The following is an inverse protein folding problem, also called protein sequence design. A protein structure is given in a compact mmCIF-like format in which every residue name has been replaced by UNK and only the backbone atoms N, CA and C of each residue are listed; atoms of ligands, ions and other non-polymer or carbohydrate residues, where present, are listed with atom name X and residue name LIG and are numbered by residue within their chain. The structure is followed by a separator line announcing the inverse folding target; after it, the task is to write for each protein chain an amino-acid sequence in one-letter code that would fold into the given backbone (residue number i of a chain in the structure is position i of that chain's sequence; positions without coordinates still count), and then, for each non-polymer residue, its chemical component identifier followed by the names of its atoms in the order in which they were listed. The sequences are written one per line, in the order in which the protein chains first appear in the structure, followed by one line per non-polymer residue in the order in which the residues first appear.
data_IF_678115718489
#
_entry.id   IF_678115718489
#
_cell.length_a   1.000
_cell.length_b   1.000
_cell.length_c   1.000
_cell.angle_alpha   90.00
_cell.angle_beta   90.00
_cell.angle_gamma   90.00
#
_symmetry.space_group_name_H-M   'P 1'
#
loop_
_entity.id
_entity.type
_entity.pdbx_description
1 polymer ?
#
# COMPACT_ATOMS: atom_id res chain seq x y z
N UNK A 1 6.80 -31.83 22.73
CA UNK A 1 6.04 -31.76 21.72
C UNK A 1 6.50 -31.97 20.33
N UNK A 2 5.68 -32.97 19.80
CA UNK A 2 6.38 -33.24 18.45
C UNK A 2 6.61 -31.94 17.44
N UNK A 3 7.66 -31.28 17.23
CA UNK A 3 7.50 -29.94 15.94
C UNK A 3 6.53 -30.35 15.02
N UNK A 4 5.09 -30.05 14.67
CA UNK A 4 4.12 -30.25 13.86
C UNK A 4 5.08 -29.31 12.51
N UNK A 5 5.15 -30.21 11.21
CA UNK A 5 5.98 -30.00 10.39
C UNK A 5 4.82 -28.91 9.62
N UNK A 6 3.85 -29.05 9.85
CA UNK A 6 2.40 -27.94 8.82
C UNK A 6 3.12 -26.13 9.09
N UNK A 7 3.76 -25.88 10.50
CA UNK A 7 4.65 -24.61 10.77
C UNK A 7 5.57 -24.21 9.26
N UNK A 8 6.29 -24.90 9.19
CA UNK A 8 7.31 -24.96 7.76
C UNK A 8 6.93 -24.83 6.43
N UNK A 9 5.15 -25.25 6.35
CA UNK A 9 4.63 -24.59 4.92
C UNK A 9 4.10 -23.20 4.65
N UNK A 10 4.00 -22.74 6.51
CA UNK A 10 3.53 -21.65 6.10
C UNK A 10 3.95 -20.82 5.61
N UNK A 11 4.06 -19.67 4.36
CA UNK A 11 4.16 -19.08 3.77
C UNK A 11 3.77 -17.71 3.94
N UNK A 12 2.39 -17.55 4.79
CA UNK A 12 2.12 -16.43 4.52
C UNK A 12 1.00 -16.30 6.25
N UNK A 13 0.48 -14.82 6.72
CA UNK A 13 0.23 -14.93 8.03
C UNK A 13 -0.71 -13.45 8.03
N UNK A 14 -1.73 -13.53 8.40
CA UNK A 14 -2.06 -12.28 8.32
C UNK A 14 -3.12 -12.13 9.61
N UNK A 15 -2.23 -10.74 10.12
CA UNK A 15 -3.14 -9.98 11.41
C UNK A 15 -3.49 -9.21 11.26
N UNK A 16 -5.12 -10.08 12.00
CA UNK A 16 -5.89 -9.27 11.87
C UNK A 16 -6.26 -9.16 13.77
N UNK A 17 -5.56 -7.55 14.31
CA UNK A 17 -6.19 -7.02 15.51
C UNK A 17 -6.41 -5.93 15.65
N UNK A 18 -8.35 -5.86 15.78
CA UNK A 18 -8.64 -4.56 16.43
C UNK A 18 -8.13 -3.73 17.59
N UNK A 19 -7.51 -4.30 18.61
CA UNK A 19 -7.03 -4.27 19.80
C UNK A 19 -5.67 -4.30 20.27
N UNK A 20 -5.04 -2.93 20.74
CA UNK A 20 -4.05 -3.26 21.68
C UNK A 20 -3.47 -3.88 22.63
N UNK A 21 -3.00 -4.62 21.83
CA UNK A 21 -2.52 -5.72 23.11
C UNK A 21 -1.24 -6.53 23.34
N UNK A 22 -0.47 -6.39 24.30
CA UNK A 22 0.86 -7.15 24.41
C UNK A 22 0.83 -8.83 24.04
N UNK A 23 -0.01 -9.34 23.99
CA UNK A 23 -0.60 -10.45 23.35
C UNK A 23 -0.17 -11.14 21.84
N UNK A 24 0.35 -9.74 20.86
CA UNK A 24 0.54 -9.90 19.52
C UNK A 24 1.63 -9.69 19.71
N UNK A 25 2.77 -9.13 20.41
CA UNK A 25 4.63 -8.86 20.37
C UNK A 25 4.34 -10.58 20.62
N UNK A 26 3.78 -11.43 21.73
CA UNK A 26 4.52 -12.34 22.28
C UNK A 26 3.47 -13.35 21.09
N UNK A 27 2.91 -13.25 20.27
CA UNK A 27 2.15 -14.22 19.20
C UNK A 27 3.10 -14.29 18.08
N UNK A 28 3.59 -12.63 17.70
CA UNK A 28 5.01 -12.56 16.30
C UNK A 28 5.87 -13.39 17.15
N UNK A 29 6.28 -13.49 17.89
CA UNK A 29 7.51 -14.25 18.51
C UNK A 29 7.25 -15.77 18.30
N UNK A 30 6.32 -16.26 18.79
CA UNK A 30 6.09 -17.78 18.95
C UNK A 30 5.29 -18.33 16.97
N UNK A 31 5.23 -17.81 16.38
CA UNK A 31 4.83 -17.64 15.00
C UNK A 31 5.84 -17.81 14.52
N UNK A 32 7.42 -16.86 14.68
CA UNK A 32 8.22 -16.73 14.25
C UNK A 32 9.10 -18.33 14.68
N UNK A 33 9.09 -18.89 15.71
CA UNK A 33 9.64 -20.15 15.65
C UNK A 33 9.43 -21.37 15.51
N UNK A 34 7.54 -21.41 15.50
CA UNK A 34 6.77 -21.88 14.57
C UNK A 34 6.97 -22.05 13.19
N UNK A 35 6.75 -21.11 12.49
CA UNK A 35 6.61 -20.76 11.42
C UNK A 35 7.90 -19.81 10.45
N UNK A 36 8.90 -20.53 10.10
CA UNK A 36 9.90 -20.30 9.91
C UNK A 36 9.99 -19.92 8.45
N UNK A 37 9.46 -20.31 7.59
CA UNK A 37 9.30 -19.79 6.14
C UNK A 37 8.27 -18.73 5.57
N UNK A 38 7.81 -17.65 6.56
CA UNK A 38 7.20 -17.01 6.31
C UNK A 38 7.53 -16.30 5.32
N UNK A 39 6.73 -15.78 3.84
CA UNK A 39 7.54 -15.07 2.97
C UNK A 39 6.09 -13.70 2.95
N UNK A 40 5.02 -13.65 2.93
CA UNK A 40 4.19 -12.85 2.96
C UNK A 40 3.48 -12.76 4.44
N UNK A 41 3.56 -11.23 5.06
CA UNK A 41 2.98 -10.99 6.01
C UNK A 41 2.05 -9.75 5.87
N UNK A 42 0.49 -9.78 6.48
CA UNK A 42 -0.34 -8.81 6.29
C UNK A 42 -0.96 -8.49 7.25
N UNK A 43 -2.00 -7.54 7.04
CA UNK A 43 -2.89 -7.45 8.38
C UNK A 43 -2.29 -5.53 8.74
N UNK A 44 -2.80 -5.49 10.36
CA UNK A 44 -3.11 -4.31 11.28
C UNK A 44 -2.22 -4.07 12.14
N UNK A 45 -0.74 -3.45 11.95
CA UNK A 45 -0.13 -3.48 12.91
C UNK A 45 0.29 -1.89 13.61
N UNK A 46 -0.03 -2.01 14.78
CA UNK A 46 -0.15 -0.78 15.79
C UNK A 46 1.63 -0.65 16.11
N UNK A 47 2.22 0.82 16.09
CA UNK A 47 3.42 1.24 16.06
C UNK A 47 4.50 0.07 17.11
N UNK A 48 3.72 -0.38 18.05
CA UNK A 48 4.42 -0.80 19.15
C UNK A 48 4.67 -2.32 18.69
N UNK A 49 3.95 -3.17 17.81
CA UNK A 49 4.33 -4.15 17.40
C UNK A 49 5.34 -4.72 16.33
N UNK A 50 5.85 -3.40 15.96
CA UNK A 50 7.01 -3.38 14.46
C UNK A 50 8.19 -4.16 15.30
N UNK A 51 8.51 -3.83 16.42
CA UNK A 51 9.42 -4.03 17.04
C UNK A 51 9.68 -5.91 17.20
N UNK A 52 8.54 -6.12 17.35
CA UNK A 52 8.57 -7.64 17.50
C UNK A 52 8.46 -8.02 15.78
N UNK A 53 8.26 -7.83 14.69
CA UNK A 53 8.31 -7.93 13.53
C UNK A 53 9.84 -7.77 13.13
N UNK A 54 10.34 -6.65 13.36
CA UNK A 54 11.69 -6.41 13.12
C UNK A 54 12.91 -7.65 13.91
N UNK A 55 12.64 -8.50 15.26
CA UNK A 55 12.96 -9.69 15.89
C UNK A 55 12.42 -10.84 14.94
N UNK A 56 11.33 -10.96 14.71
CA UNK A 56 11.30 -11.35 13.44
C UNK A 56 11.75 -12.03 12.29
N UNK A 57 12.27 -10.80 11.57
CA UNK A 57 12.63 -10.51 10.11
C UNK A 57 13.93 -11.23 10.55
N UNK A 58 14.64 -10.15 11.91
CA UNK A 58 16.25 -10.72 12.07
C UNK A 58 16.49 -12.32 12.75
N UNK A 59 15.46 -12.83 12.98
CA UNK A 59 15.85 -13.80 13.32
C UNK A 59 15.46 -15.11 12.14
N UNK A 60 14.10 -14.92 11.84
CA UNK A 60 13.70 -16.07 11.09
C UNK A 60 13.45 -15.51 9.55
N UNK A 61 12.46 -15.18 9.42
CA UNK A 61 11.39 -14.46 8.17
C UNK A 61 12.74 -13.72 6.74
N UNK A 62 13.82 -14.19 7.10
CA UNK A 62 15.07 -13.75 5.60
C UNK A 62 14.67 -13.47 4.87
N UNK A 63 13.43 -14.51 4.29
CA UNK A 63 12.86 -14.69 2.56
C UNK A 63 11.35 -13.63 2.57
N UNK A 64 11.18 -12.70 3.58
CA UNK A 64 9.94 -12.05 3.38
C UNK A 64 10.10 -10.93 2.49
N UNK A 65 8.67 -11.41 1.20
CA UNK A 65 8.75 -10.56 -0.10
C UNK A 65 7.99 -9.67 0.33
N UNK A 66 6.57 -9.29 1.64
CA UNK A 66 6.16 -8.46 1.89
C UNK A 66 5.51 -8.37 3.15
N UNK A 67 5.74 -7.02 3.56
CA UNK A 67 5.36 -6.53 4.83
C UNK A 67 3.89 -6.22 5.55
N UNK A 68 3.27 -6.13 6.17
CA UNK A 68 2.04 -6.01 6.60
C UNK A 68 2.06 -4.43 6.16
N UNK A 69 0.78 -3.67 5.57
CA UNK A 69 0.71 -2.41 5.63
C UNK A 69 0.80 -1.39 6.67
N UNK A 70 1.80 -0.59 6.62
CA UNK A 70 1.56 0.60 7.55
C UNK A 70 0.65 1.76 8.05
N UNK A 71 -0.62 1.43 8.86
CA UNK A 71 -1.23 2.10 8.91
C UNK A 71 -0.69 3.65 9.18
N UNK A 72 -1.21 4.23 8.23
CA UNK A 72 -0.79 5.88 8.31
C UNK A 72 -1.76 6.65 9.29
N UNK A 73 -1.55 7.22 10.39
CA UNK A 73 -2.40 8.05 11.29
C UNK A 73 -2.04 9.27 11.68
N UNK A 74 -2.60 10.28 11.23
CA UNK A 74 -2.33 11.95 11.88
C UNK A 74 -1.02 11.91 13.48
N UNK A 75 -1.24 11.00 14.14
CA UNK A 75 -0.65 11.55 15.28
C UNK A 75 0.65 10.31 16.00
N UNK A 76 0.79 9.21 14.84
CA UNK A 76 2.05 8.84 14.82
C UNK A 76 2.69 8.20 13.89
N UNK A 77 2.64 8.76 12.85
CA UNK A 77 3.12 8.63 11.25
C UNK A 77 4.87 8.39 11.48
N UNK A 78 5.26 9.50 12.24
CA UNK A 78 7.07 9.56 11.72
C UNK A 78 7.80 8.23 12.69
N UNK A 79 6.81 7.66 13.80
CA UNK A 79 7.69 6.18 14.65
C UNK A 79 6.96 5.30 13.15
N UNK A 80 5.74 5.04 12.74
CA UNK A 80 5.03 4.10 11.88
C UNK A 80 6.21 3.89 10.86
N UNK A 81 6.56 5.57 10.11
CA UNK A 81 7.12 5.17 8.99
C UNK A 81 8.84 4.87 9.41
N UNK A 82 9.09 5.50 10.51
CA UNK A 82 10.77 5.15 10.69
C UNK A 82 10.94 3.52 11.20
N UNK A 83 9.67 2.89 11.43
CA UNK A 83 10.02 1.66 11.73
C UNK A 83 10.23 0.58 10.59
N UNK A 84 8.80 1.16 9.60
CA UNK A 84 8.48 0.54 8.12
C UNK A 84 9.68 0.25 7.47
N UNK A 85 10.30 1.46 6.93
CA UNK A 85 11.68 1.80 6.58
C UNK A 85 12.71 1.18 6.89
N UNK A 86 12.68 1.20 8.11
CA UNK A 86 13.90 0.52 8.89
C UNK A 86 14.08 -0.99 8.45
N UNK A 87 12.66 -1.50 8.55
CA UNK A 87 12.40 -3.25 8.04
C UNK A 87 12.40 -3.25 6.60
N UNK A 88 11.89 -2.61 6.35
CA UNK A 88 11.89 -2.57 4.55
C UNK A 88 13.48 -2.65 4.11
N UNK A 89 14.16 -1.38 4.51
CA UNK A 89 15.69 -1.94 4.26
C UNK A 89 16.64 -2.94 4.88
N UNK A 90 16.44 -4.01 5.70
CA UNK A 90 16.69 -4.91 6.35
C UNK A 90 16.15 -5.95 5.19
N UNK A 91 14.91 -5.91 4.74
CA UNK A 91 14.32 -7.11 3.41
C UNK A 91 14.54 -6.60 2.59
N UNK A 92 15.39 -5.44 1.85
CA UNK A 92 15.57 -4.28 0.63
C UNK A 92 16.15 -5.85 -0.82
N UNK A 93 16.64 -6.99 -0.42
CA UNK A 93 16.92 -8.25 -1.63
C UNK A 93 15.58 -8.66 -1.71
N UNK A 94 14.75 -9.01 -0.88
CA UNK A 94 14.02 -10.16 -1.01
C UNK A 94 12.13 -8.99 -1.01
N UNK A 95 11.94 -7.86 -0.38
CA UNK A 95 11.01 -7.30 -0.90
C UNK A 95 10.57 -7.20 -2.34
N UNK A 96 9.35 -7.94 -2.70
CA UNK A 96 8.85 -7.58 -3.79
C UNK A 96 7.49 -6.49 -3.94
N UNK A 97 7.36 -6.33 -2.54
CA UNK A 97 6.12 -5.10 -2.42
C UNK A 97 6.87 -3.88 -1.38
N UNK A 98 6.20 -2.49 -1.53
CA UNK A 98 6.48 -1.42 -0.96
C UNK A 98 5.30 -0.83 -0.68
N UNK A 99 5.22 -0.28 0.85
CA UNK A 99 4.16 1.20 0.38
C UNK A 99 4.81 2.61 1.17
N UNK A 100 4.26 3.12 -0.29
CA UNK A 100 4.84 4.44 -0.18
C UNK A 100 4.00 5.26 1.34
N UNK A 101 4.81 6.46 1.94
CA UNK A 101 4.24 6.98 2.54
C UNK A 101 2.98 8.31 1.98
N UNK A 102 1.95 8.57 2.88
CA UNK A 102 0.77 9.36 2.54
C UNK A 102 1.33 10.55 2.31
N UNK A 103 2.71 10.86 1.84
CA UNK A 103 3.18 12.47 1.69
C UNK A 103 3.25 12.70 0.32
N UNK A 104 2.86 13.18 -0.43
CA UNK A 104 3.84 14.35 -1.20
C UNK A 104 5.48 13.84 -1.62
N UNK A 105 5.40 13.65 -2.65
CA UNK A 105 7.23 13.45 -3.11
C UNK A 105 7.59 14.20 -2.74
N UNK A 106 7.24 15.91 -2.82
CA UNK A 106 7.68 16.85 -2.71
C UNK A 106 8.05 17.38 -1.34
N UNK A 107 7.66 16.31 -0.07
CA UNK A 107 7.62 16.80 1.45
C UNK A 107 9.06 16.32 1.68
N UNK A 108 9.66 16.82 2.57
CA UNK A 108 11.14 16.41 3.04
C UNK A 108 11.31 14.84 3.77
N UNK A 109 10.10 14.67 4.19
CA UNK A 109 10.20 13.36 4.55
C UNK A 109 9.87 12.17 3.73
N UNK A 110 9.53 12.46 2.53
CA UNK A 110 9.81 11.66 1.34
C UNK A 110 10.95 11.49 0.83
N UNK A 111 11.60 12.77 1.24
CA UNK A 111 12.84 12.46 0.24
C UNK A 111 14.20 11.71 1.35
N UNK A 112 13.74 11.31 2.25
CA UNK A 112 14.31 10.08 2.89
C UNK A 112 14.24 8.79 2.39
N UNK A 113 12.89 8.53 1.54
CA UNK A 113 12.49 7.50 0.97
C UNK A 113 13.24 6.71 -0.10
N UNK A 114 13.33 8.57 -0.45
CA UNK A 114 13.84 8.24 -1.80
C UNK A 114 14.66 7.76 -3.04
N UNK A 115 15.56 7.76 -1.98
CA UNK A 115 16.76 7.24 -1.91
C UNK A 115 17.38 5.72 -2.10
N UNK A 116 16.33 5.08 -1.26
CA UNK A 116 16.29 3.57 -0.61
C UNK A 116 15.44 2.68 -2.14
N UNK A 117 14.63 3.22 -3.11
CA UNK A 117 13.97 2.59 -3.74
C UNK A 117 14.87 1.72 -4.87
N UNK A 118 16.07 2.66 -5.35
CA UNK A 118 16.94 2.06 -6.09
C UNK A 118 17.33 0.35 -5.61
N UNK A 119 17.18 0.63 -4.30
CA UNK A 119 17.93 -0.65 -3.52
C UNK A 119 17.10 -2.51 -3.16
N UNK A 120 15.80 -1.85 -3.59
CA UNK A 120 14.95 -2.78 -3.68
C UNK A 120 14.44 -3.29 -5.26
N UNK A 121 15.65 -4.44 -5.55
CA UNK A 121 15.99 -4.94 -7.03
C UNK A 121 15.10 -5.56 -7.33
N UNK A 122 13.65 -6.39 -6.40
CA UNK A 122 13.40 -7.25 -6.75
C UNK A 122 11.34 -6.53 -6.53
N UNK A 123 11.74 -4.87 -6.28
CA UNK A 123 10.34 -4.58 -6.31
C UNK A 123 9.36 -4.58 -7.73
N UNK A 124 8.23 -5.07 -7.58
CA UNK A 124 7.71 -5.18 -8.43
C UNK A 124 6.05 -4.84 -8.22
N UNK A 125 5.74 -4.90 -6.78
CA UNK A 125 4.40 -3.94 -6.32
C UNK A 125 4.94 -3.00 -5.34
N UNK A 126 4.25 -1.56 -6.10
CA UNK A 126 4.12 -0.33 -5.07
C UNK A 126 2.72 -0.03 -4.62
N UNK A 127 2.57 0.22 -3.77
CA UNK A 127 1.55 0.68 -2.99
C UNK A 127 1.55 1.85 -2.88
N UNK A 128 0.42 2.94 -2.81
CA UNK A 128 0.44 4.75 -2.78
C UNK A 128 -0.43 4.71 -2.01
N UNK A 129 -0.70 4.98 -1.11
CA UNK A 129 -1.77 5.68 -0.21
C UNK A 129 -1.88 7.28 -0.17
N UNK A 130 -2.99 7.83 -1.30
CA UNK A 130 -2.88 9.24 -0.71
C UNK A 130 -4.00 9.86 -0.15
N UNK A 131 -4.12 9.57 1.54
CA UNK A 131 -4.61 10.29 2.26
C UNK A 131 -4.93 11.73 2.59
N UNK A 132 -3.90 12.41 2.01
CA UNK A 132 -3.62 13.78 2.51
C UNK A 132 -3.69 15.09 1.64
N UNK A 133 -3.26 14.59 0.56
CA UNK A 133 -3.63 16.13 -0.90
C UNK A 133 -3.89 15.56 -1.92
N UNK A 134 -4.87 16.53 -2.75
CA UNK A 134 -4.52 16.13 -4.58
C UNK A 134 -3.09 16.02 -4.96
N UNK A 135 -3.01 14.80 -4.46
CA UNK A 135 -2.03 14.16 -5.34
C UNK A 135 -2.28 13.55 -6.81
N UNK A 136 -2.21 14.14 -7.75
CA UNK A 136 -1.76 13.59 -9.16
C UNK A 136 -1.11 12.53 -9.13
N UNK A 137 -1.28 11.37 -9.58
CA UNK A 137 -0.49 10.46 -9.61
C UNK A 137 0.89 10.70 -10.44
N UNK A 138 0.86 11.26 -11.07
CA UNK A 138 1.72 12.72 -11.96
C UNK A 138 3.05 12.95 -10.86
N UNK A 139 2.97 13.29 -10.20
CA UNK A 139 3.67 13.68 -9.02
C UNK A 139 4.79 12.20 -8.67
N UNK A 140 4.57 11.00 -8.49
CA UNK A 140 5.07 9.86 -8.58
C UNK A 140 6.09 9.23 -9.65
N UNK A 141 5.67 10.20 -10.70
CA UNK A 141 6.61 10.01 -11.94
C UNK A 141 8.00 9.33 -11.59
N UNK A 142 8.66 10.23 -11.10
CA UNK A 142 9.98 10.06 -10.21
C UNK A 142 10.54 9.00 -9.70
N UNK A 143 9.12 8.79 -8.59
CA UNK A 143 9.66 7.26 -7.59
C UNK A 143 9.52 6.14 -9.01
N UNK A 144 8.45 6.05 -9.61
CA UNK A 144 8.17 5.16 -10.37
C UNK A 144 9.22 4.59 -11.46
N UNK A 145 10.10 5.74 -11.36
CA UNK A 145 10.98 5.71 -12.94
C UNK A 145 12.52 5.20 -12.01
N UNK A 146 12.44 5.21 -10.64
CA UNK A 146 13.10 4.30 -10.03
C UNK A 146 13.33 2.99 -9.84
N UNK A 147 12.26 2.53 -10.36
CA UNK A 147 11.45 1.44 -10.20
C UNK A 147 11.40 0.64 -11.42
N UNK A 148 12.46 -0.14 -12.03
CA UNK A 148 12.32 -0.61 -13.25
C UNK A 148 11.57 -2.00 -13.73
N UNK A 149 11.70 -2.73 -12.63
CA UNK A 149 10.67 -4.08 -12.39
C UNK A 149 9.74 -3.85 -12.11
N UNK A 150 9.01 -3.02 -12.03
CA UNK A 150 7.50 -2.74 -11.60
C UNK A 150 6.69 -2.71 -12.34
N UNK A 151 5.95 -4.07 -12.06
CA UNK A 151 4.82 -5.07 -12.79
C UNK A 151 3.59 -4.36 -12.19
N UNK A 152 3.09 -4.15 -10.83
CA UNK A 152 1.94 -3.58 -10.11
C UNK A 152 2.17 -2.14 -9.68
N UNK A 153 1.27 -1.50 -9.75
CA UNK A 153 1.44 -0.17 -9.02
C UNK A 153 -0.12 0.03 -8.10
N UNK A 154 -0.34 -0.21 -7.14
CA UNK A 154 -1.79 0.37 -6.38
C UNK A 154 -1.38 1.85 -5.87
N UNK A 155 -2.81 2.68 -6.53
CA UNK A 155 -2.79 3.68 -5.72
C UNK A 155 -4.48 3.41 -4.99
N UNK A 156 -4.18 3.71 -3.74
CA UNK A 156 -5.05 3.74 -2.71
C UNK A 156 -5.40 5.29 -2.21
N UNK A 157 -6.37 5.57 -2.76
CA UNK A 157 -7.02 7.49 -2.56
C UNK A 157 -8.10 6.71 -1.68
N UNK A 158 -7.94 7.49 -0.49
CA UNK A 158 -9.37 7.83 0.26
C UNK A 158 -9.80 9.09 -0.24
N UNK A 159 -10.86 9.22 -0.98
CA UNK A 159 -11.17 10.59 -1.43
C UNK A 159 -12.22 11.08 0.04
N UNK A 160 -11.61 11.43 0.62
CA UNK A 160 -12.15 12.20 2.07
C UNK A 160 -13.22 13.35 1.51
N UNK A 161 -14.31 13.54 1.59
CA UNK A 161 -14.74 14.86 1.48
C UNK A 161 -14.15 15.34 2.59
N UNK A 162 -13.16 16.49 2.57
CA UNK A 162 -13.46 17.34 3.84
C UNK A 162 -14.29 18.61 3.68
N UNK A 163 -15.08 18.27 4.88
CA UNK A 163 -16.24 19.38 5.29
C UNK A 163 -15.24 20.73 5.36
N UNK A 164 -15.19 21.52 4.40
CA UNK A 164 -14.58 23.14 4.16
C UNK A 164 -15.42 23.82 5.53
N UNK A 165 -14.90 24.11 6.52
CA UNK A 165 -15.51 25.09 7.59
C UNK A 165 -16.43 26.24 7.51
N UNK A 166 -16.70 26.51 5.57
CA UNK A 166 -17.40 27.12 5.63
C UNK A 166 -18.60 26.56 4.54
N UNK A 167 -18.91 25.62 4.57
CA UNK A 167 -20.06 24.42 3.98
C UNK A 167 -19.76 24.45 2.43
N UNK A 168 -18.79 24.53 1.96
CA UNK A 168 -18.46 24.28 0.29
C UNK A 168 -17.75 22.88 0.39
N UNK A 169 -18.46 22.13 0.61
CA UNK A 169 -18.44 21.26 -0.65
C UNK A 169 -17.21 20.91 -1.73
N UNK A 170 -15.65 20.96 -0.95
CA UNK A 170 -14.54 20.68 -2.21
C UNK A 170 -14.51 19.05 -2.42
N UNK A 171 -15.29 18.40 -3.02
CA UNK A 171 -15.19 17.07 -3.48
C UNK A 171 -13.31 17.44 -4.20
N UNK A 172 -12.48 16.35 -3.24
CA UNK A 172 -11.41 16.35 -3.76
C UNK A 172 -11.24 15.33 -5.40
N UNK A 173 -11.31 15.65 -6.22
CA UNK A 173 -11.70 15.25 -7.95
C UNK A 173 -10.52 14.00 -7.75
N UNK A 174 -10.40 12.24 -8.33
CA UNK A 174 -9.73 11.95 -9.08
C UNK A 174 -9.30 12.87 -10.47
N UNK A 175 -8.29 13.61 -10.21
CA UNK A 175 -7.64 14.37 -11.64
C UNK A 175 -7.56 13.07 -13.30
N UNK A 176 -8.69 14.12 -13.87
CA UNK A 176 -9.63 13.26 -15.18
C UNK A 176 -7.98 13.05 -16.10
N UNK A 177 -7.11 13.16 -15.52
CA UNK A 177 -5.95 12.66 -17.05
C UNK A 177 -5.19 11.27 -16.29
N UNK A 178 -5.65 11.48 -15.13
CA UNK A 178 -5.34 10.52 -14.55
C UNK A 178 -5.01 8.76 -14.85
N UNK A 179 -6.24 8.29 -15.57
CA UNK A 179 -6.73 7.50 -15.97
C UNK A 179 -5.98 7.31 -17.92
N UNK A 180 -5.66 8.18 -18.18
CA UNK A 180 -5.09 8.61 -19.75
C UNK A 180 -3.49 8.28 -19.27
N UNK A 181 -2.77 9.42 -18.32
CA UNK A 181 -1.83 8.88 -17.84
C UNK A 181 -1.05 7.55 -17.28
N UNK A 182 -2.01 6.47 -16.99
CA UNK A 182 -1.71 5.40 -16.51
C UNK A 182 -1.45 4.64 -17.87
N UNK A 183 -2.50 4.71 -18.77
CA UNK A 183 -2.63 3.85 -20.17
C UNK A 183 -1.57 4.08 -20.53
N UNK A 184 -1.05 5.47 -21.16
CA UNK A 184 0.24 5.82 -21.50
C UNK A 184 1.51 6.05 -21.24
N UNK A 185 2.04 6.16 -19.62
CA UNK A 185 3.51 5.92 -19.49
C UNK A 185 3.64 4.56 -18.91
N UNK A 186 2.93 4.08 -18.78
CA UNK A 186 3.52 2.63 -18.21
C UNK A 186 2.89 1.34 -19.12
N UNK A 187 3.79 1.16 -20.56
CA UNK A 187 3.41 0.23 -21.31
C UNK A 187 3.86 -1.70 -20.92
N UNK A 188 4.50 -1.25 -20.03
CA UNK A 188 5.03 -2.72 -19.27
C UNK A 188 4.37 -3.07 -17.83
N UNK A 189 3.78 -2.19 -17.52
CA UNK A 189 2.71 -2.37 -15.88
C UNK A 189 1.91 -3.41 -16.50
N UNK A 190 2.70 -4.71 -15.97
CA UNK A 190 1.38 -5.98 -15.77
C UNK A 190 0.02 -5.37 -15.25
N UNK A 191 -0.02 -4.78 -14.44
CA UNK A 191 -1.54 -4.81 -13.60
C UNK A 191 -1.24 -3.09 -12.74
N UNK A 192 -2.40 -2.47 -13.08
CA UNK A 192 -2.54 -0.94 -12.26
C UNK A 192 -4.04 -1.22 -11.45
N UNK A 193 -3.64 -1.19 -10.21
CA UNK A 193 -4.68 -1.34 -9.47
C UNK A 193 -4.89 0.13 -8.93
N UNK A 194 -6.40 0.74 -8.80
CA UNK A 194 -7.10 2.09 -8.27
C UNK A 194 -7.82 1.78 -6.91
N UNK A 195 -7.71 1.47 -6.09
CA UNK A 195 -8.66 1.39 -4.65
C UNK A 195 -9.00 2.79 -4.25
N UNK A 196 -10.36 2.88 -4.62
CA UNK A 196 -11.59 4.29 -4.56
C UNK A 196 -12.12 3.72 -3.75
N UNK A 197 -11.51 4.25 -2.13
CA UNK A 197 -12.21 4.08 -1.20
C UNK A 197 -13.06 5.58 -0.96
N UNK A 198 -14.47 5.52 -1.34
CA UNK A 198 -15.32 6.96 -0.86
C UNK A 198 -16.18 6.55 0.30
N UNK A 199 -15.91 7.35 1.27
CA UNK A 199 -16.95 7.57 2.40
C UNK A 199 -18.53 8.13 1.84
N UNK A 200 -19.61 7.46 2.77
CA UNK A 200 -20.67 7.14 2.64
C UNK A 200 -21.81 8.16 1.49
N UNK A 201 -21.68 8.62 0.67
CA UNK A 201 -22.38 9.45 -0.31
C UNK A 201 -22.84 8.49 -1.36
N UNK A 202 -23.09 7.23 -1.19
CA UNK A 202 -23.66 6.30 -2.10
C UNK A 202 -24.33 6.62 -3.15
N UNK A 203 -25.14 7.78 -3.15
CA UNK A 203 -26.38 8.42 -3.35
C UNK A 203 -25.75 9.48 -5.11
N UNK A 204 -24.86 9.65 -4.70
CA UNK A 204 -23.87 11.04 -5.63
C UNK A 204 -22.74 10.47 -7.08
N UNK A 205 -22.00 9.04 -6.50
CA UNK A 205 -20.81 8.50 -6.82
C UNK A 205 -20.96 7.77 -8.22
N UNK A 206 -22.28 6.79 -8.04
CA UNK A 206 -22.72 6.12 -9.67
C UNK A 206 -23.16 7.26 -10.77
N UNK A 207 -24.18 7.92 -10.13
CA UNK A 207 -23.98 9.16 -11.17
C UNK A 207 -23.00 9.79 -11.90
N UNK A 208 -22.08 10.81 -10.91
CA UNK A 208 -21.06 11.67 -11.17
C UNK A 208 -19.77 10.67 -12.02
N UNK A 209 -19.70 9.44 -11.74
CA UNK A 209 -18.62 8.29 -12.26
C UNK A 209 -19.28 8.73 -13.83
N UNK A 210 -20.73 8.21 -14.12
CA UNK A 210 -21.18 8.17 -15.50
C UNK A 210 -21.51 9.34 -15.97
N UNK A 211 -22.12 10.27 -15.47
CA UNK A 211 -21.68 11.57 -15.86
C UNK A 211 -20.39 12.00 -16.43
N UNK A 212 -19.11 12.32 -15.72
CA UNK A 212 -18.18 12.63 -15.95
C UNK A 212 -17.04 12.03 -16.29
N UNK A 213 -16.85 11.09 -16.20
CA UNK A 213 -16.08 9.74 -16.40
C UNK A 213 -16.34 8.36 -17.42
N UNK A 214 -17.40 8.14 -17.68
CA UNK A 214 -18.38 6.99 -18.42
C UNK A 214 -17.12 6.54 -19.71
N UNK A 215 -16.47 7.03 -20.43
CA UNK A 215 -16.12 7.05 -21.70
C UNK A 215 -14.75 6.90 -21.23
N UNK A 216 -14.01 7.62 -20.82
CA UNK A 216 -12.59 7.32 -20.18
C UNK A 216 -12.52 6.21 -19.43
N UNK A 217 -13.36 5.64 -18.39
CA UNK A 217 -13.53 4.90 -17.43
C UNK A 217 -13.89 3.49 -18.22
N UNK A 218 -14.34 3.65 -19.35
CA UNK A 218 -14.79 2.05 -20.39
C UNK A 218 -13.47 1.95 -20.87
N UNK A 219 -12.77 3.24 -21.69
CA UNK A 219 -11.63 2.84 -22.14
C UNK A 219 -10.73 2.31 -21.43
N UNK A 220 -10.53 2.99 -19.80
CA UNK A 220 -9.60 2.09 -19.21
C UNK A 220 -9.48 0.94 -18.82
N UNK A 221 -11.08 0.53 -18.62
CA UNK A 221 -11.69 -1.09 -18.12
C UNK A 221 -11.42 -1.47 -19.18
N UNK A 222 -11.08 -1.02 -20.99
CA UNK A 222 -11.38 -1.94 -21.49
C UNK A 222 -9.74 -2.34 -21.64
N UNK A 223 -9.08 -1.49 -21.87
CA UNK A 223 -7.34 -1.47 -21.48
C UNK A 223 -6.85 -2.40 -20.46
N UNK A 224 -7.39 -2.39 -19.13
CA UNK A 224 -7.56 -3.48 -18.23
C UNK A 224 -7.69 -4.44 -18.52
N UNK A 225 -8.78 -5.06 -19.06
CA UNK A 225 -9.39 -6.48 -19.39
C UNK A 225 -8.66 -7.36 -20.37
N UNK A 226 -7.40 -6.65 -20.85
CA UNK A 226 -6.46 -7.13 -21.48
C UNK A 226 -5.10 -7.95 -20.97
N UNK A 227 -5.39 -6.94 -19.44
CA UNK A 227 -4.42 -7.35 -18.58
C UNK A 227 -4.94 -8.05 -17.23
N UNK A 228 -3.90 -8.67 -16.07
CA UNK A 228 -4.44 -9.10 -15.06
C UNK A 228 -4.34 -8.47 -14.21
N UNK A 229 -5.14 -7.49 -14.44
CA UNK A 229 -5.33 -6.29 -13.25
C UNK A 229 -6.62 -6.23 -12.32
N UNK A 230 -6.22 -6.45 -10.36
CA UNK A 230 -7.61 -6.23 -9.90
C UNK A 230 -8.21 -4.52 -10.15
N UNK A 231 -9.14 -4.39 -10.07
CA UNK A 231 -9.81 -3.15 -10.07
C UNK A 231 -11.10 -3.30 -9.24
N UNK A 232 -10.80 -3.23 -8.08
CA UNK A 232 -11.44 -2.39 -6.76
C UNK A 232 -12.04 -1.71 -6.15
N UNK A 233 -13.30 -1.43 -6.16
CA UNK A 233 -13.96 -0.38 -5.34
C UNK A 233 -14.82 -0.50 -4.16
N UNK A 234 -13.90 -0.61 -3.22
CA UNK A 234 -14.21 -0.75 -1.74
C UNK A 234 -14.85 0.06 -1.24
N UNK A 235 -16.23 -0.44 -0.63
CA UNK A 235 -16.95 0.42 0.41
C UNK A 235 -16.50 0.35 1.21
N UNK A 236 -16.28 1.69 1.93
CA UNK A 236 -16.06 1.60 3.75
C UNK A 236 -17.50 2.11 3.74
N UNK A 237 -18.22 1.20 4.59
CA UNK A 237 -19.37 1.44 5.18
C UNK A 237 -18.72 2.35 7.02
#
# INVERSE_FOLDING_TARGET
MQNSSLGSLVKEITFWCPDYDEKIVSLIYNLTETCPNVQISKGNLHVRHWGALGGAVGSYWKQLKQLPEPQWSMSSDLNVFTNYYTLASVCHNTLTHVTLPPIPPTRSQFKIVFPLLPFFINLTHLIVNSDYSSSTLMVYDEVIQQCPNLMCFTLDSNLNIIYGDYGDTKQRELHQDTFDYVIHKFPNLGCCNVHLSVDDILNRIGPWITSHYEEKLRKFLEHLSSRRCDWLFTYVN
#
